data_IF_717871976958
#
_entry.id   IF_717871976958
#
_cell.length_a   1.000
_cell.length_b   1.000
_cell.length_c   1.000
_cell.angle_alpha   90.00
_cell.angle_beta   90.00
_cell.angle_gamma   90.00
#
_symmetry.space_group_name_H-M   'P 1'
#
loop_
_entity.id
_entity.type
_entity.pdbx_description
1 polymer ?
#
# COMPACT_ATOMS: atom_id res chain seq x y z
N UNK A 1 9.24 7.99 -24.73
CA UNK A 1 7.81 7.55 -24.71
C UNK A 1 6.53 6.73 -26.24
N UNK A 2 7.09 5.14 -26.35
CA UNK A 2 6.30 4.73 -27.50
C UNK A 2 5.56 4.13 -26.81
N UNK A 3 4.34 4.21 -27.32
CA UNK A 3 2.68 2.96 -26.42
C UNK A 3 2.74 2.96 -27.96
N UNK A 4 2.84 0.98 -27.62
CA UNK A 4 2.51 0.43 -28.56
C UNK A 4 1.96 -0.85 -27.67
N UNK A 5 0.51 -0.92 -27.67
CA UNK A 5 -0.27 -1.67 -27.07
C UNK A 5 0.34 -2.68 -26.10
N UNK A 6 -0.30 -2.28 -25.10
CA UNK A 6 -0.33 -3.26 -23.90
C UNK A 6 1.46 -3.82 -23.50
N UNK A 7 2.67 -3.13 -23.57
CA UNK A 7 4.00 -3.34 -23.01
C UNK A 7 4.27 -2.23 -22.57
N UNK A 8 4.48 -1.59 -21.18
CA UNK A 8 4.86 -1.09 -20.29
C UNK A 8 6.70 -1.54 -20.35
N UNK A 9 7.80 -1.23 -21.00
CA UNK A 9 9.21 -1.13 -21.47
C UNK A 9 9.95 -0.07 -20.27
N UNK A 10 10.24 -0.50 -18.99
CA UNK A 10 10.53 0.19 -18.27
C UNK A 10 12.39 0.02 -18.43
N UNK A 11 13.17 0.89 -18.68
CA UNK A 11 14.13 0.94 -19.19
C UNK A 11 15.08 1.60 -17.60
N UNK A 12 15.36 0.91 -17.06
CA UNK A 12 16.16 1.81 -15.79
C UNK A 12 17.68 1.01 -15.68
N UNK A 13 18.86 1.69 -15.21
CA UNK A 13 19.77 0.99 -14.80
C UNK A 13 20.42 0.52 -13.42
N UNK A 14 19.27 0.60 -12.49
CA UNK A 14 19.09 0.44 -10.72
C UNK A 14 17.57 -0.72 -10.96
N UNK A 15 17.92 -1.41 -10.41
CA UNK A 15 17.01 -2.75 -10.68
C UNK A 15 15.84 -2.39 -9.36
N UNK A 16 16.45 -1.69 -8.14
CA UNK A 16 15.32 -1.35 -7.01
C UNK A 16 14.35 -0.40 -7.63
N UNK A 17 14.98 0.01 -8.61
CA UNK A 17 14.07 1.24 -9.38
C UNK A 17 13.58 0.94 -10.45
N UNK A 18 13.34 -0.17 -10.57
CA UNK A 18 12.68 -1.45 -11.59
C UNK A 18 11.14 -1.35 -10.79
N UNK A 19 11.11 -1.59 -9.72
CA UNK A 19 9.91 -2.18 -8.73
C UNK A 19 9.69 -3.45 -9.11
N UNK A 20 10.25 -4.80 -9.65
CA UNK A 20 10.21 -6.14 -10.85
C UNK A 20 8.87 -6.46 -9.93
N UNK A 21 9.23 -7.10 -8.65
CA UNK A 21 8.35 -7.43 -7.67
C UNK A 21 6.80 -6.86 -8.18
N UNK A 22 6.57 -6.00 -7.52
CA UNK A 22 5.29 -5.00 -7.18
C UNK A 22 4.59 -4.87 -8.60
N UNK A 23 5.16 -4.34 -9.77
CA UNK A 23 4.36 -4.80 -11.29
C UNK A 23 4.06 -6.23 -11.58
N UNK A 24 5.13 -7.19 -11.64
CA UNK A 24 4.96 -8.58 -11.68
C UNK A 24 3.25 -9.11 -10.58
N UNK A 25 2.89 -8.38 -9.37
CA UNK A 25 1.79 -8.51 -8.70
C UNK A 25 0.94 -8.05 -9.22
N UNK A 26 0.92 -6.98 -10.00
CA UNK A 26 0.06 -5.52 -9.73
C UNK A 26 -0.66 -6.15 -11.56
N UNK A 27 0.70 -6.75 -12.31
CA UNK A 27 -0.47 -7.75 -13.64
C UNK A 27 -0.93 -9.29 -13.66
N UNK A 28 -0.74 -9.81 -12.00
CA UNK A 28 -1.56 -10.87 -12.05
C UNK A 28 -2.75 -10.75 -11.10
N UNK A 29 -2.51 -8.92 -10.72
CA UNK A 29 -4.22 -8.95 -10.24
C UNK A 29 -5.45 -8.24 -11.04
N UNK A 30 -6.83 -8.82 -11.20
CA UNK A 30 -7.76 -8.02 -12.21
C UNK A 30 -7.81 -6.91 -11.56
N UNK A 31 -7.89 -6.07 -12.72
CA UNK A 31 -8.84 -4.48 -12.26
C UNK A 31 -10.10 -4.64 -12.61
N UNK A 32 -10.86 -3.91 -10.67
CA UNK A 32 -11.82 -4.18 -10.53
C UNK A 32 -13.01 -3.32 -10.84
N UNK A 33 -13.90 -3.05 -12.02
CA UNK A 33 -14.68 -1.62 -12.24
C UNK A 33 -16.11 -2.11 -11.25
N UNK A 34 -15.73 -0.99 -10.47
CA UNK A 34 -17.04 -0.35 -10.24
C UNK A 34 -18.30 0.81 -10.40
N UNK A 35 -19.47 0.29 -10.24
CA UNK A 35 -20.07 1.43 -10.46
C UNK A 35 -20.55 2.65 -10.11
N UNK A 36 -19.80 3.06 -8.63
CA UNK A 36 -19.97 4.38 -8.35
C UNK A 36 -18.65 5.00 -8.89
N UNK A 37 -19.29 6.21 -9.03
CA UNK A 37 -18.02 7.30 -9.29
C UNK A 37 -17.84 8.27 -7.76
N UNK A 38 -16.36 7.74 -7.46
CA UNK A 38 -16.00 8.60 -5.88
C UNK A 38 -16.15 10.02 -6.17
N UNK A 39 -16.67 10.82 -5.05
CA UNK A 39 -16.67 12.40 -5.00
C UNK A 39 -15.18 12.32 -5.48
N UNK A 40 -14.03 12.71 -4.95
CA UNK A 40 -12.57 12.65 -5.07
C UNK A 40 -11.98 11.18 -5.52
N UNK A 41 -10.76 11.26 -6.49
CA UNK A 41 -9.96 10.72 -6.98
C UNK A 41 -8.49 10.33 -6.41
N UNK A 42 -8.67 9.73 -4.98
CA UNK A 42 -8.14 9.59 -4.25
C UNK A 42 -7.36 7.51 -4.09
N UNK A 43 -5.96 7.58 -4.20
CA UNK A 43 -5.79 6.11 -4.01
C UNK A 43 -6.17 5.68 -2.47
N UNK A 44 -6.95 4.60 -2.54
CA UNK A 44 -7.68 4.21 -0.91
C UNK A 44 -6.23 3.52 -0.27
N UNK A 45 -5.13 3.51 -0.64
CA UNK A 45 -4.06 3.06 -0.29
C UNK A 45 -2.77 3.55 -0.62
N UNK A 46 -1.79 3.46 0.20
CA UNK A 46 0.03 3.33 -0.66
C UNK A 46 0.95 2.64 0.70
N UNK A 47 1.72 1.62 -0.30
CA UNK A 47 2.97 1.17 0.54
C UNK A 47 4.22 1.68 -0.19
N UNK A 48 5.26 1.61 0.88
CA UNK A 48 5.92 2.34 0.24
C UNK A 48 7.29 1.51 1.13
N UNK A 49 8.57 1.07 0.98
CA UNK A 49 8.90 1.18 -0.49
C UNK A 49 8.47 0.10 -1.28
N UNK A 50 8.87 0.31 -2.67
CA UNK A 50 8.14 -0.59 -3.56
C UNK A 50 8.90 -2.17 -3.61
N UNK A 51 9.78 -2.26 -2.65
CA UNK A 51 10.21 -4.50 -2.56
C UNK A 51 8.98 -4.46 -1.25
N UNK A 52 8.04 -3.67 -0.43
CA UNK A 52 6.80 -4.04 -0.10
C UNK A 52 5.60 -4.73 -0.82
N UNK A 53 5.42 -5.81 -1.22
CA UNK A 53 4.84 -6.48 -1.65
C UNK A 53 3.60 -7.35 -0.72
N UNK A 54 2.18 -6.93 -0.53
CA UNK A 54 1.24 -7.43 0.04
C UNK A 54 1.06 -9.57 -0.51
N UNK A 55 1.32 -9.95 0.21
CA UNK A 55 0.63 -11.74 0.36
C UNK A 55 -0.66 -11.47 0.76
N UNK A 56 -1.56 -10.79 1.42
CA UNK A 56 -3.01 -10.83 1.69
C UNK A 56 -3.56 -10.02 2.51
N UNK A 57 -4.49 -9.34 1.58
CA UNK A 57 -5.08 -8.06 2.24
C UNK A 57 -6.58 -8.43 2.02
N UNK A 58 -7.62 -8.18 3.76
CA UNK A 58 -8.71 -8.49 3.87
C UNK A 58 -9.09 -7.48 4.53
N UNK A 59 -10.34 -6.43 4.37
CA UNK A 59 -11.21 -5.61 4.65
C UNK A 59 -12.19 -5.83 5.32
N UNK A 60 -13.15 -5.82 6.69
CA UNK A 60 -14.28 -5.93 7.11
C UNK A 60 -14.62 -5.02 7.87
N UNK A 61 -15.56 -4.30 7.68
CA UNK A 61 -16.15 -3.47 8.51
C UNK A 61 -15.22 -2.52 9.55
N UNK A 62 -14.16 -1.72 8.60
CA UNK A 62 -13.55 -0.94 9.31
C UNK A 62 -12.24 -1.61 9.71
N UNK A 63 -11.93 -3.07 9.92
CA UNK A 63 -11.16 -3.89 10.09
C UNK A 63 -9.46 -3.88 9.09
N UNK A 64 -9.06 -3.66 8.65
CA UNK A 64 -8.11 -4.04 7.66
C UNK A 64 -7.14 -5.04 7.82
N UNK A 65 -6.61 -6.18 7.60
CA UNK A 65 -5.67 -7.05 7.80
C UNK A 65 -4.83 -6.85 6.91
N UNK A 66 -3.62 -6.90 6.85
CA UNK A 66 -2.49 -7.18 5.42
C UNK A 66 -1.49 -8.00 6.21
N UNK A 67 -1.15 -8.92 5.19
CA UNK A 67 0.41 -9.48 5.41
C UNK A 67 1.21 -8.88 4.18
N UNK A 68 2.28 -8.83 4.31
CA UNK A 68 3.21 -8.20 3.64
C UNK A 68 4.28 -8.70 3.92
N UNK A 69 5.58 -8.68 2.21
CA UNK A 69 6.73 -9.70 2.39
C UNK A 69 8.02 -8.41 1.90
N UNK A 70 8.68 -8.15 2.38
CA UNK A 70 10.01 -7.68 2.04
C UNK A 70 10.72 -8.28 1.58
N UNK A 71 10.80 -8.19 -0.06
CA UNK A 71 11.22 -8.62 -1.22
C UNK A 71 12.56 -8.19 -1.71
N UNK A 72 13.51 -7.18 -0.62
CA UNK A 72 14.67 -6.86 -0.55
C UNK A 72 15.79 -7.61 0.24
N UNK A 73 17.04 -7.44 0.02
CA UNK A 73 18.20 -7.86 0.57
C UNK A 73 18.11 -7.12 1.78
N UNK A 74 17.94 -5.83 1.67
CA UNK A 74 18.27 -4.70 2.91
C UNK A 74 16.71 -4.96 3.98
N UNK A 75 16.80 -4.64 5.47
CA UNK A 75 16.09 -4.88 6.02
C UNK A 75 15.40 -2.98 5.48
N UNK A 76 13.96 -2.78 6.09
CA UNK A 76 13.17 -1.40 5.41
C UNK A 76 12.04 -1.04 6.48
N UNK A 77 11.70 0.33 6.61
CA UNK A 77 10.71 0.33 7.24
C UNK A 77 9.29 0.61 6.43
N UNK A 78 8.58 -0.18 6.16
CA UNK A 78 7.38 -0.19 5.18
C UNK A 78 6.55 1.24 5.78
N UNK A 79 5.63 1.83 5.03
CA UNK A 79 5.08 3.00 5.16
C UNK A 79 3.95 2.69 4.41
N UNK A 80 2.55 2.36 5.20
CA UNK A 80 1.13 2.24 5.05
C UNK A 80 0.36 3.67 4.70
N UNK A 81 -0.04 4.28 3.71
CA UNK A 81 -0.75 5.12 4.42
C UNK A 81 -2.15 5.16 3.33
N UNK A 82 -3.07 5.30 4.02
CA UNK A 82 -4.74 4.80 3.25
C UNK A 82 -5.66 6.04 3.83
N UNK A 83 -6.52 6.34 2.49
CA UNK A 83 -7.71 7.19 2.58
C UNK A 83 -8.63 7.01 3.47
N UNK A 84 -8.49 6.95 5.11
CA UNK A 84 -8.93 6.74 6.32
C UNK A 84 -8.38 7.03 7.71
N UNK A 85 -9.04 7.17 8.44
CA UNK A 85 -8.18 7.38 9.93
C UNK A 85 -8.18 6.14 10.28
N UNK A 86 -6.61 6.09 10.65
CA UNK A 86 -6.55 4.82 11.28
C UNK A 86 -6.21 5.17 13.29
N UNK A 87 -7.39 4.42 14.10
CA UNK A 87 -8.02 4.27 15.29
C UNK A 87 -6.91 3.37 16.14
N UNK A 88 -6.26 2.28 15.18
CA UNK A 88 -5.28 1.39 15.75
C UNK A 88 -4.89 0.80 15.29
N UNK A 89 -3.51 0.63 15.40
CA UNK A 89 -2.90 -0.38 14.31
C UNK A 89 -2.06 -1.47 15.24
N UNK A 90 -1.98 -2.66 14.83
CA UNK A 90 -0.92 -3.55 15.28
C UNK A 90 0.04 -4.48 14.17
N UNK A 91 1.56 -4.43 15.13
CA UNK A 91 2.36 -5.35 13.83
C UNK A 91 2.44 -6.59 14.46
N UNK A 92 2.63 -7.67 14.21
CA UNK A 92 2.58 -9.21 14.31
C UNK A 92 2.13 -9.00 16.58
N UNK A 93 1.18 -8.59 16.53
CA UNK A 93 0.28 -8.52 17.94
C UNK A 93 1.34 -7.66 18.65
N UNK A 94 1.89 -6.76 18.17
CA UNK A 94 2.49 -5.55 19.09
C UNK A 94 1.50 -4.44 18.49
N UNK A 95 1.51 -2.80 19.61
CA UNK A 95 0.55 -1.99 19.70
C UNK A 95 1.69 -1.50 18.39
N UNK A 96 1.28 -0.15 17.66
CA UNK A 96 2.16 1.06 17.07
C UNK A 96 1.11 1.43 17.20
N UNK A 97 2.14 2.73 17.37
CA UNK A 97 1.45 4.45 17.11
C UNK A 97 1.35 4.98 15.70
N UNK A 98 0.05 4.78 15.12
CA UNK A 98 -0.52 5.95 13.88
C UNK A 98 -0.22 7.22 14.16
N UNK A 99 0.50 7.83 12.72
CA UNK A 99 0.45 9.01 12.15
C UNK A 99 -1.00 9.44 11.46
N UNK A 100 -2.28 9.45 12.49
CA UNK A 100 -3.56 9.55 11.91
C UNK A 100 -3.93 8.96 10.49
N UNK A 101 -3.79 8.85 9.48
CA UNK A 101 -3.67 8.30 8.23
C UNK A 101 -2.47 6.93 7.78
N UNK A 102 -1.82 7.01 8.93
CA UNK A 102 -0.32 6.77 8.71
C UNK A 102 0.24 5.67 9.31
N UNK A 103 0.95 4.52 8.87
CA UNK A 103 1.49 3.40 9.98
C UNK A 103 3.47 3.59 9.50
N UNK A 104 3.78 3.40 10.14
CA UNK A 104 5.28 3.29 9.68
C UNK A 104 5.84 1.59 10.63
N UNK A 105 5.96 0.67 10.11
CA UNK A 105 6.36 -0.67 10.51
C UNK A 105 7.80 -1.00 9.95
N UNK A 106 9.01 -1.30 10.92
CA UNK A 106 9.85 -2.12 10.48
C UNK A 106 10.18 -3.56 10.32
N UNK A 107 10.88 -3.56 9.16
CA UNK A 107 10.62 -5.26 8.27
C UNK A 107 12.46 -5.56 8.03
N UNK A 108 12.32 -6.66 8.47
CA UNK A 108 13.85 -7.39 8.15
C UNK A 108 14.08 -7.73 6.70
N UNK A 109 15.30 -7.79 6.21
CA UNK A 109 15.58 -8.66 4.54
C UNK A 109 14.71 -10.19 4.87
N UNK A 110 13.87 -10.01 3.50
CA UNK A 110 13.34 -10.96 3.38
C UNK A 110 12.10 -11.92 4.72
N UNK A 111 11.49 -10.42 5.26
CA UNK A 111 11.16 -10.89 6.28
C UNK A 111 9.01 -10.73 5.94
N UNK A 112 8.58 -11.11 6.36
CA UNK A 112 6.84 -11.29 6.49
C UNK A 112 6.64 -10.62 7.93
N UNK A 113 5.48 -9.65 7.62
CA UNK A 113 4.96 -8.98 8.87
C UNK A 113 3.15 -9.03 8.91
N UNK A 114 2.26 -9.80 9.09
CA UNK A 114 1.14 -8.87 9.67
C UNK A 114 0.71 -8.33 10.40
N UNK A 115 -0.08 -6.90 9.70
CA UNK A 115 -0.08 -5.99 10.28
C UNK A 115 -2.29 -5.67 10.16
N UNK A 116 -2.49 -5.70 11.25
CA UNK A 116 -4.11 -5.06 11.55
C UNK A 116 -4.35 -3.82 11.81
N UNK A 117 -5.47 -3.55 11.71
CA UNK A 117 -5.60 -1.93 11.26
C UNK A 117 -7.46 -1.75 11.50
N UNK A 118 -7.25 -0.67 12.47
CA UNK A 118 -8.86 -0.43 12.83
C UNK A 118 -8.83 1.20 12.27
N UNK A 119 -9.83 0.87 10.87
CA UNK A 119 -10.15 2.28 10.27
C UNK A 119 -10.93 2.68 10.45
N UNK A 120 -11.52 4.27 10.43
CA UNK A 120 -12.25 4.91 10.28
C UNK A 120 -12.63 5.82 9.02
N UNK A 121 -13.96 6.30 8.59
CA UNK A 121 -13.82 7.48 7.52
C UNK A 121 -12.89 8.68 7.96
N UNK A 122 -12.12 9.04 6.99
CA UNK A 122 -11.42 10.25 7.12
C UNK A 122 -12.81 11.85 7.20
N UNK A 123 -12.33 12.87 7.43
CA UNK A 123 -12.60 13.58 7.42
C UNK A 123 -12.65 14.14 6.37
N UNK A 124 -14.14 15.30 5.50
CA UNK A 124 -14.00 15.37 4.11
C UNK A 124 -12.81 16.22 3.70
N UNK A 125 -12.09 17.40 4.64
CA UNK A 125 -11.11 18.24 4.11
C UNK A 125 -10.14 17.99 4.26
N UNK A 126 -9.41 16.49 4.58
CA UNK A 126 -8.49 15.63 4.43
C UNK A 126 -8.12 14.97 3.42
N UNK A 127 -9.67 14.52 2.69
CA UNK A 127 -9.73 13.49 1.40
C UNK A 127 -9.32 14.62 0.58
N UNK A 128 -9.63 15.83 0.73
CA UNK A 128 -9.83 16.83 -0.35
C UNK A 128 -8.39 16.77 -1.03
N UNK A 129 -7.39 16.63 0.41
CA UNK A 129 -6.15 17.58 0.04
C UNK A 129 -5.32 16.48 -0.48
N UNK A 130 -5.77 14.49 -0.57
CA UNK A 130 -5.17 13.85 -1.08
C UNK A 130 -5.56 13.40 -2.55
N UNK A 131 -6.22 14.48 -2.89
CA UNK A 131 -6.51 14.10 -4.32
C UNK A 131 -5.02 15.08 -5.38
N UNK A 132 -4.44 15.89 -4.57
CA UNK A 132 -3.46 16.75 -5.05
C UNK A 132 -1.86 16.71 -4.64
N UNK A 133 -1.81 15.54 -4.20
CA UNK A 133 -0.41 14.92 -3.37
C UNK A 133 0.02 13.82 -3.97
#
# INVERSE_FOLDING_TARGET
MKVSDNVIILRTKIWESAKPFRLSWELRNPLITTDCKPKYNVSLYKFEPASIVPLWIEYNQGNLLLDIANLSDLPVVFTLTIAGRIVKAYADDEEIKPEFDRIKVPIKRWGIKEIRIEVKKLIEQFLKRKVNG
#
